data_IF_059322490423
#
_entry.id   IF_059322490423
#
_cell.length_a   1.000
_cell.length_b   1.000
_cell.length_c   1.000
_cell.angle_alpha   90.00
_cell.angle_beta   90.00
_cell.angle_gamma   90.00
#
_symmetry.space_group_name_H-M   'P 1'
#
loop_
_entity.id
_entity.type
_entity.pdbx_description
1 polymer ?
#
# COMPACT_ATOMS: atom_id res chain seq x y z
N UNK A 1 -11.78 -1.99 10.09
CA UNK A 1 -11.24 -3.16 9.46
C UNK A 1 -11.17 -3.21 8.30
N UNK A 2 -9.90 -2.76 7.64
CA UNK A 2 -10.01 -2.45 5.96
C UNK A 2 -8.66 -2.87 5.75
N UNK A 3 -7.86 -3.54 5.92
CA UNK A 3 -6.39 -4.03 6.24
C UNK A 3 -6.30 -5.69 6.67
N UNK A 4 -6.48 -5.34 7.88
CA UNK A 4 -6.84 -6.86 8.63
C UNK A 4 -7.66 -7.49 8.43
N UNK A 5 -7.47 -8.64 8.28
CA UNK A 5 -7.76 -9.90 7.81
C UNK A 5 -8.89 -10.13 9.19
N UNK A 6 -10.29 -10.59 9.16
CA UNK A 6 -11.03 -10.76 10.95
C UNK A 6 -10.51 -11.24 11.37
N UNK A 7 -9.51 -12.44 10.91
CA UNK A 7 -9.01 -13.49 11.84
C UNK A 7 -8.23 -13.06 12.67
N UNK A 8 -8.12 -12.07 12.23
CA UNK A 8 -6.56 -11.20 14.01
C UNK A 8 -7.12 -11.22 15.48
N UNK A 9 -8.79 -10.82 15.00
CA UNK A 9 -9.36 -11.27 16.55
C UNK A 9 -9.58 -12.43 17.65
N UNK A 10 -8.59 -13.54 16.68
CA UNK A 10 -8.84 -14.67 17.13
C UNK A 10 -7.08 -15.57 17.20
N UNK A 11 -6.88 -15.51 18.74
CA UNK A 11 -5.34 -15.76 19.12
C UNK A 11 -4.78 -17.05 18.71
N UNK A 12 -5.52 -18.42 17.92
CA UNK A 12 -5.01 -19.14 17.43
C UNK A 12 -5.10 -19.79 16.33
N UNK A 13 -5.29 -18.14 15.94
CA UNK A 13 -5.58 -18.28 13.87
C UNK A 13 -4.18 -17.36 13.93
N UNK A 14 -3.42 -17.89 12.64
CA UNK A 14 -2.93 -17.12 11.60
C UNK A 14 -3.37 -15.99 10.50
N UNK A 15 -3.80 -14.90 10.73
CA UNK A 15 -4.18 -13.74 9.92
C UNK A 15 -2.83 -13.92 8.66
N UNK A 16 -3.07 -14.11 7.21
CA UNK A 16 -2.53 -13.51 6.35
C UNK A 16 -2.50 -12.49 5.52
N UNK A 17 -1.64 -11.33 4.94
CA UNK A 17 -2.40 -10.80 3.87
C UNK A 17 -1.37 -10.97 2.70
N UNK A 18 -2.34 -11.56 1.65
CA UNK A 18 -1.25 -12.59 0.54
C UNK A 18 -0.91 -11.02 -0.40
N UNK A 19 0.21 -11.52 -1.42
CA UNK A 19 0.99 -10.71 -2.27
C UNK A 19 -0.01 -10.03 -3.40
N UNK A 20 -1.51 -10.60 -3.71
CA UNK A 20 -2.27 -9.73 -3.94
C UNK A 20 -2.50 -8.29 -3.46
N UNK A 21 -2.60 -8.25 -2.00
CA UNK A 21 -2.73 -7.12 -1.65
C UNK A 21 -1.92 -5.55 -2.23
N UNK A 22 -2.37 -4.51 -2.12
CA UNK A 22 -1.71 -3.73 -1.86
C UNK A 22 -1.88 -2.81 -0.28
N UNK A 23 -0.79 -2.34 0.40
CA UNK A 23 -0.73 -2.53 2.04
C UNK A 23 -0.39 -0.88 1.80
N UNK A 24 -0.95 0.02 2.60
CA UNK A 24 -0.58 1.17 3.05
C UNK A 24 -0.17 1.07 4.81
N UNK A 25 0.85 1.05 4.61
CA UNK A 25 1.71 0.77 6.27
C UNK A 25 0.73 1.98 7.35
N UNK A 26 0.91 2.98 6.98
CA UNK A 26 0.32 4.11 8.16
C UNK A 26 -1.36 3.38 8.38
N UNK A 27 -2.02 2.95 7.60
CA UNK A 27 -3.52 2.59 7.78
C UNK A 27 -3.48 0.97 8.17
N UNK A 28 -2.21 0.45 8.15
CA UNK A 28 -2.12 -1.14 8.39
C UNK A 28 -1.36 -0.68 10.16
N UNK A 29 -0.54 0.42 10.54
CA UNK A 29 -0.43 0.39 12.05
C UNK A 29 -1.37 1.13 12.96
N UNK A 30 -1.84 1.95 12.11
CA UNK A 30 -3.40 2.71 12.85
C UNK A 30 -4.29 1.32 13.50
N UNK A 31 -4.90 0.66 12.16
CA UNK A 31 -5.82 -1.04 12.60
C UNK A 31 -5.32 -1.62 13.99
N UNK A 32 -3.85 -2.30 13.48
CA UNK A 32 -3.29 -2.66 14.46
C UNK A 32 -3.02 -2.05 15.78
N UNK A 33 -3.11 -0.62 16.14
CA UNK A 33 -3.04 0.23 17.40
C UNK A 33 -4.57 0.41 17.68
N UNK A 34 -5.56 -0.04 17.33
CA UNK A 34 -6.87 0.58 17.57
C UNK A 34 -7.00 -1.07 18.13
N UNK A 35 -6.60 -1.87 18.29
CA UNK A 35 -6.98 -3.55 18.69
C UNK A 35 -6.74 -3.59 20.03
N UNK A 36 -7.69 -3.42 20.85
CA UNK A 36 -7.64 -3.29 22.62
C UNK A 36 -7.22 -4.40 23.47
N UNK A 37 -6.93 -5.61 22.75
CA UNK A 37 -6.53 -7.08 23.19
C UNK A 37 -5.67 -8.08 22.67
N UNK A 38 -5.47 -9.58 23.08
CA UNK A 38 -4.69 -9.97 22.30
C UNK A 38 -4.92 -10.63 21.17
N UNK A 39 -4.07 -10.26 20.12
CA UNK A 39 -4.13 -10.53 18.46
C UNK A 39 -3.98 -12.06 18.61
N UNK A 40 -4.32 -12.44 17.04
CA UNK A 40 -3.28 -13.76 16.19
C UNK A 40 -2.74 -13.28 16.03
N UNK A 41 -1.65 -14.18 15.32
CA UNK A 41 -0.38 -13.66 14.29
C UNK A 41 -0.90 -13.48 12.67
N UNK A 42 0.04 -12.31 12.73
CA UNK A 42 -0.23 -11.51 11.19
C UNK A 42 0.99 -11.49 10.56
N UNK A 43 0.90 -12.41 9.24
CA UNK A 43 1.80 -12.66 8.23
C UNK A 43 1.48 -12.10 7.40
N UNK A 44 2.67 -10.89 7.05
CA UNK A 44 2.46 -10.29 5.09
C UNK A 44 3.39 -11.06 4.67
N UNK A 45 3.05 -11.17 3.03
CA UNK A 45 3.98 -11.07 2.08
C UNK A 45 4.63 -10.50 1.85
N UNK A 46 6.55 -10.45 1.56
CA UNK A 46 7.24 -9.95 1.18
C UNK A 46 7.06 -9.29 -0.38
N UNK A 47 6.06 -10.09 -0.63
CA UNK A 47 5.68 -9.66 -2.39
C UNK A 47 4.63 -8.13 -2.58
N UNK A 48 3.92 -8.27 -1.16
CA UNK A 48 2.91 -7.29 -1.18
C UNK A 48 3.65 -6.26 -1.37
N UNK A 49 2.33 -5.12 -2.26
CA UNK A 49 3.04 -3.37 -2.47
C UNK A 49 2.98 -2.60 -1.79
N UNK A 50 3.55 -1.86 -1.42
CA UNK A 50 3.16 -0.84 -0.56
C UNK A 50 2.59 0.45 -1.80
N UNK A 51 1.58 0.87 -0.77
CA UNK A 51 1.01 2.22 -0.86
C UNK A 51 2.38 3.80 -0.13
N UNK A 52 3.19 4.01 -1.23
CA UNK A 52 3.62 5.07 -1.03
C UNK A 52 3.18 6.85 -0.95
N UNK A 53 2.97 7.54 -0.11
CA UNK A 53 2.66 8.31 0.23
C UNK A 53 2.33 9.13 -1.47
N UNK A 54 3.16 9.43 -1.98
CA UNK A 54 3.05 9.64 -4.14
C UNK A 54 2.19 9.36 -4.72
N UNK A 55 1.66 8.02 -4.40
CA UNK A 55 0.12 7.26 -4.80
C UNK A 55 -0.89 7.87 -4.21
N UNK A 56 -1.05 8.80 -3.40
CA UNK A 56 -2.12 9.24 -2.83
C UNK A 56 -2.84 10.90 -4.32
N UNK A 57 -1.51 11.30 -3.87
CA UNK A 57 -0.73 12.60 -4.77
C UNK A 57 -1.26 12.30 -6.04
N UNK A 58 -1.19 11.21 -6.81
CA UNK A 58 -1.44 10.71 -7.90
C UNK A 58 -2.45 10.67 -8.45
N UNK A 59 -3.67 9.65 -7.25
CA UNK A 59 -4.48 9.31 -7.21
C UNK A 59 -5.87 10.35 -7.43
N UNK A 60 -5.52 12.16 -6.44
CA UNK A 60 -6.24 12.86 -6.20
C UNK A 60 -6.05 13.46 -7.49
N UNK A 61 -4.61 13.93 -8.16
CA UNK A 61 -4.35 14.72 -9.65
C UNK A 61 -4.47 13.87 -10.59
N UNK A 62 -4.82 12.49 -10.99
CA UNK A 62 -5.69 11.72 -11.99
C UNK A 62 -7.24 12.19 -11.73
N UNK A 63 -7.83 12.01 -10.91
CA UNK A 63 -8.94 12.24 -10.71
C UNK A 63 -8.90 14.05 -11.08
N UNK A 64 -8.22 15.21 -10.60
CA UNK A 64 -8.74 16.90 -10.82
C UNK A 64 -8.45 16.82 -12.62
N UNK A 65 -7.66 16.06 -12.86
CA UNK A 65 -7.57 15.57 -14.78
C UNK A 65 -8.64 15.63 -14.91
N UNK A 66 -9.63 14.53 -14.62
CA UNK A 66 -10.49 14.32 -15.28
C UNK A 66 -12.00 14.66 -15.83
N UNK A 67 -11.65 16.08 -14.72
CA UNK A 67 -12.87 16.73 -14.39
C UNK A 67 -14.27 16.02 -13.97
N UNK A 68 -15.08 16.68 -15.54
CA UNK A 68 -16.65 16.05 -15.40
C UNK A 68 -16.72 13.81 -15.44
N UNK A 69 -15.45 13.68 -15.69
CA UNK A 69 -15.61 11.98 -16.32
C UNK A 69 -15.01 11.18 -15.21
N UNK A 70 -15.18 12.12 -13.66
CA UNK A 70 -14.66 11.22 -12.09
C UNK A 70 -14.62 9.74 -12.30
N UNK A 71 -13.90 9.35 -11.88
CA UNK A 71 -14.16 7.36 -11.37
C UNK A 71 -14.81 7.77 -9.89
N UNK A 72 -14.57 9.00 -9.23
CA UNK A 72 -14.59 8.62 -7.39
C UNK A 72 -13.91 7.95 -7.38
N UNK A 73 -12.83 7.79 -6.63
CA UNK A 73 -11.49 7.24 -6.50
C UNK A 73 -12.04 7.84 -4.85
N UNK A 74 -11.57 6.47 -3.93
CA UNK A 74 -11.28 6.74 -2.63
C UNK A 74 -10.34 7.71 -2.16
N UNK A 75 -9.27 8.15 -3.15
CA UNK A 75 -7.71 9.06 -2.84
C UNK A 75 -7.20 8.05 -2.02
N UNK A 76 -6.97 6.93 -1.81
CA UNK A 76 -5.84 6.27 -0.90
C UNK A 76 -4.96 6.07 -1.75
N UNK A 77 -4.72 6.28 -3.07
CA UNK A 77 -3.46 5.62 -3.77
C UNK A 77 -3.81 3.94 -4.51
N UNK A 78 -5.00 3.55 -4.13
CA UNK A 78 -4.73 2.23 -4.36
C UNK A 78 -5.17 2.11 -6.00
N UNK A 79 -5.10 2.99 -6.89
CA UNK A 79 -4.89 2.72 -8.68
C UNK A 79 -3.92 2.90 -8.72
N UNK A 80 -3.11 3.91 -8.74
CA UNK A 80 -1.94 4.01 -8.86
C UNK A 80 -0.74 3.08 -8.46
N UNK A 81 -0.87 2.56 -7.37
CA UNK A 81 -0.34 1.56 -6.17
C UNK A 81 -0.08 0.22 -7.37
N UNK A 82 -1.79 -0.12 -7.80
CA UNK A 82 -2.03 -1.23 -8.88
C UNK A 82 -1.22 -1.05 -10.03
N UNK A 83 -1.21 0.53 -10.77
CA UNK A 83 -0.50 0.58 -11.78
C UNK A 83 0.96 0.00 -11.99
N UNK A 84 2.21 0.52 -10.60
CA UNK A 84 3.33 -0.06 -10.47
C UNK A 84 3.52 -0.33 -10.34
N UNK A 85 2.50 -1.93 -9.61
CA UNK A 85 2.43 -3.10 -9.47
C UNK A 85 2.72 -3.53 -11.41
N UNK A 86 1.62 -3.16 -11.28
CA UNK A 86 1.61 -3.76 -13.46
C UNK A 86 2.83 -3.86 -14.25
N UNK A 87 3.27 -2.06 -13.52
CA UNK A 87 4.36 -1.99 -14.77
C UNK A 87 5.71 -2.29 -13.79
N UNK A 88 5.96 -3.06 -12.95
CA UNK A 88 7.03 -3.88 -12.71
C UNK A 88 7.63 -3.16 -11.64
N UNK A 89 7.48 -1.62 -11.27
CA UNK A 89 8.65 -0.49 -10.83
C UNK A 89 8.13 -0.02 -9.79
N UNK A 90 6.65 -1.03 -8.84
CA UNK A 90 6.07 -0.91 -7.40
C UNK A 90 7.09 -1.41 -6.44
N UNK A 91 7.38 -0.64 -4.86
CA UNK A 91 7.65 -1.08 -3.79
C UNK A 91 7.52 -2.21 -3.23
N UNK A 92 7.69 -3.28 -2.74
CA UNK A 92 6.83 -4.18 -2.30
C UNK A 92 7.66 -3.96 -0.27
N UNK A 93 6.50 -4.81 0.26
CA UNK A 93 7.33 -4.87 1.73
C UNK A 93 8.36 -5.90 2.21
N UNK A 94 8.93 -6.47 0.97
CA UNK A 94 10.44 -6.94 1.23
C UNK A 94 11.05 -6.05 1.14
N UNK A 95 10.77 -5.39 -0.52
CA UNK A 95 12.62 -4.10 -0.52
C UNK A 95 12.07 -3.51 0.80
N UNK A 96 11.36 -2.59 1.69
CA UNK A 96 11.32 -2.06 3.11
C UNK A 96 12.20 -2.61 4.43
N UNK A 97 13.08 -3.82 3.86
CA UNK A 97 13.72 -4.89 4.87
C UNK A 97 15.10 -4.55 4.54
N UNK A 98 15.56 -4.01 3.77
CA UNK A 98 17.24 -4.33 2.94
C UNK A 98 16.94 -2.23 2.91
N UNK A 99 17.86 -1.53 3.10
CA UNK A 99 18.22 0.04 3.30
C UNK A 99 18.58 0.51 1.78
N UNK A 100 19.41 -0.40 1.29
CA UNK A 100 19.93 -0.33 -0.63
C UNK A 100 19.01 -0.71 -0.96
N UNK A 101 18.25 -1.42 -1.13
CA UNK A 101 17.14 -2.13 -2.49
C UNK A 101 16.04 -0.94 -2.07
N UNK A 102 15.70 -0.26 -0.83
CA UNK A 102 14.30 0.97 -1.29
C UNK A 102 14.68 2.10 -1.82
N UNK A 103 15.96 2.72 -1.02
CA UNK A 103 16.81 3.29 -1.39
C UNK A 103 17.28 3.47 -3.22
N UNK A 104 17.46 2.31 -4.04
CA UNK A 104 17.41 2.24 -5.48
C UNK A 104 15.80 2.20 -6.15
N UNK A 105 14.92 1.62 -5.30
CA UNK A 105 13.59 1.46 -5.92
C UNK A 105 12.99 3.15 -6.20
N UNK A 106 13.55 3.86 -4.81
CA UNK A 106 13.19 5.25 -4.73
C UNK A 106 13.69 5.91 -5.38
N UNK A 107 14.62 6.11 -5.68
CA UNK A 107 15.69 6.74 -6.86
C UNK A 107 14.66 6.54 -8.30
N UNK A 108 14.28 4.74 -8.72
CA UNK A 108 13.60 5.16 -9.79
C UNK A 108 12.41 5.57 -10.03
N UNK A 109 11.97 5.30 -8.72
CA UNK A 109 10.16 6.00 -8.86
C UNK A 109 10.20 6.91 -8.60
N UNK A 110 10.94 8.32 -7.82
CA UNK A 110 10.67 9.22 -7.85
C UNK A 110 10.66 10.53 -9.08
N UNK A 111 12.00 10.41 -9.72
CA UNK A 111 11.89 11.04 -10.86
C UNK A 111 10.57 10.85 -12.22
N UNK A 112 9.91 9.93 -12.02
CA UNK A 112 8.77 9.20 -12.99
C UNK A 112 7.74 9.89 -12.51
N UNK A 113 7.62 9.87 -11.21
CA UNK A 113 6.36 10.54 -9.99
C UNK A 113 5.99 12.03 -9.71
N UNK A 114 7.74 12.74 -10.07
CA UNK A 114 7.52 14.05 -10.07
C UNK A 114 6.84 14.67 -11.60
N UNK A 115 7.20 14.32 -12.47
CA UNK A 115 6.81 14.28 -14.60
C UNK A 115 5.51 14.08 -14.16
N UNK A 116 4.66 13.79 -13.08
CA UNK A 116 3.25 13.12 -13.29
C UNK A 116 2.73 14.50 -12.35
N UNK A 117 3.21 14.94 -11.53
CA UNK A 117 2.61 15.85 -10.65
C UNK A 117 2.64 16.81 -10.91
#
# INVERSE_FOLDING_TARGET
>A
MHLLPSGILRTDVVSVIGNGVVVNPDVLLQELDNLDAERGQLVISDRAHVIMPYHKLLDGGEENSKGKSLIGTTGNGIGPCYSDKASRIGIRMGDLLDDDIIIERLEKALPRNQALL
#
